data_IF_061721027552
#
_entry.id   IF_061721027552
#
_cell.length_a   1.000
_cell.length_b   1.000
_cell.length_c   1.000
_cell.angle_alpha   90.00
_cell.angle_beta   90.00
_cell.angle_gamma   90.00
#
_symmetry.space_group_name_H-M   'P 1'
#
loop_
_entity.id
_entity.type
_entity.pdbx_description
1 polymer ?
#
# COMPACT_ATOMS: atom_id res chain seq x y z
N UNK A 1 41.37 -15.10 -22.85
CA UNK A 1 41.27 -14.30 -21.57
C UNK A 1 40.10 -14.77 -21.17
N UNK A 2 38.77 -15.25 -20.46
CA UNK A 2 37.70 -15.57 -19.53
C UNK A 2 37.89 -15.10 -18.19
N UNK A 3 37.08 -13.82 -18.53
CA UNK A 3 36.73 -13.13 -17.65
C UNK A 3 35.28 -14.12 -16.63
N UNK A 4 35.86 -14.61 -15.95
CA UNK A 4 34.64 -15.12 -15.06
C UNK A 4 34.17 -14.06 -14.45
N UNK A 5 33.30 -13.17 -13.73
CA UNK A 5 33.18 -12.41 -12.98
C UNK A 5 31.77 -13.06 -12.05
N UNK A 6 32.59 -13.95 -10.85
CA UNK A 6 31.59 -14.21 -10.17
C UNK A 6 30.30 -13.55 -9.37
N UNK A 7 29.12 -13.32 -9.82
CA UNK A 7 28.26 -12.75 -8.77
C UNK A 7 28.01 -13.36 -7.71
N UNK A 8 28.28 -13.16 -6.68
CA UNK A 8 27.97 -13.53 -5.75
C UNK A 8 26.65 -12.45 -5.33
N UNK A 9 25.30 -13.16 -5.05
CA UNK A 9 24.52 -12.56 -4.76
C UNK A 9 24.25 -13.08 -3.18
N UNK A 10 25.06 -12.44 -2.43
CA UNK A 10 25.22 -12.57 -0.65
C UNK A 10 23.92 -12.18 -0.25
N UNK A 11 22.79 -12.59 -0.05
CA UNK A 11 22.19 -12.38 0.55
C UNK A 11 21.76 -11.27 1.60
N UNK A 12 21.38 -10.30 1.89
CA UNK A 12 21.35 -9.19 3.16
C UNK A 12 21.32 -9.92 3.83
N UNK A 13 22.28 -9.73 5.01
CA UNK A 13 22.30 -10.46 6.28
C UNK A 13 20.97 -9.72 6.96
N UNK A 14 20.35 -11.19 7.71
CA UNK A 14 19.20 -10.48 8.13
C UNK A 14 19.02 -9.53 8.69
N UNK A 15 17.92 -8.94 8.72
CA UNK A 15 18.62 -7.37 10.00
C UNK A 15 18.00 -8.22 11.11
N UNK A 16 18.83 -8.08 12.09
CA UNK A 16 18.56 -8.85 13.56
C UNK A 16 17.51 -8.43 14.12
N UNK A 17 16.79 -7.42 13.97
CA UNK A 17 15.35 -6.81 14.61
C UNK A 17 14.33 -6.34 13.35
N UNK A 18 14.35 -6.99 11.79
CA UNK A 18 13.68 -7.01 11.02
C UNK A 18 12.52 -8.26 10.61
N UNK A 19 13.00 -9.37 10.56
CA UNK A 19 12.38 -10.30 10.08
C UNK A 19 12.37 -11.76 11.32
N UNK A 20 11.99 -11.81 12.15
CA UNK A 20 11.18 -12.86 12.56
C UNK A 20 10.68 -13.83 11.88
N UNK A 21 11.49 -14.36 11.08
CA UNK A 21 10.49 -15.87 10.77
C UNK A 21 9.54 -16.74 11.39
N UNK A 22 8.50 -16.76 10.99
CA UNK A 22 7.38 -16.96 11.50
C UNK A 22 7.01 -18.65 10.90
N UNK A 23 6.97 -19.61 11.62
CA UNK A 23 6.75 -21.02 10.62
C UNK A 23 5.23 -20.99 10.88
N UNK A 24 4.44 -20.57 9.62
CA UNK A 24 3.04 -21.30 9.73
C UNK A 24 2.71 -22.60 9.70
N UNK A 25 1.44 -23.10 10.25
CA UNK A 25 0.91 -24.12 10.58
C UNK A 25 1.06 -25.31 9.34
N UNK A 26 1.49 -24.71 8.22
CA UNK A 26 1.38 -25.32 7.26
C UNK A 26 3.26 -25.14 6.89
N UNK A 27 4.44 -25.26 7.74
CA UNK A 27 5.81 -25.21 8.31
C UNK A 27 5.84 -24.59 6.31
N UNK A 28 5.69 -23.10 6.40
CA UNK A 28 6.13 -22.06 5.53
C UNK A 28 6.48 -21.64 6.35
N UNK A 29 7.79 -20.48 5.87
CA UNK A 29 8.44 -19.66 6.77
C UNK A 29 7.99 -18.50 5.96
N UNK A 30 7.71 -17.37 7.00
CA UNK A 30 7.09 -16.32 6.57
C UNK A 30 7.78 -14.90 7.39
N UNK A 31 8.53 -14.10 6.17
CA UNK A 31 9.28 -12.96 6.44
C UNK A 31 8.33 -12.18 7.31
N UNK A 32 7.72 -11.70 8.76
CA UNK A 32 7.10 -11.06 9.05
C UNK A 32 7.68 -9.74 10.05
N UNK A 33 7.91 -8.76 9.73
CA UNK A 33 8.06 -7.60 10.02
C UNK A 33 7.64 -7.23 11.31
N UNK A 34 9.05 -7.53 12.50
CA UNK A 34 8.24 -7.33 14.53
C UNK A 34 7.72 -6.14 14.44
N UNK A 35 6.69 -5.79 15.20
CA UNK A 35 6.49 -4.56 15.54
C UNK A 35 7.54 -3.64 16.10
N UNK A 36 7.73 -2.50 15.16
CA UNK A 36 8.97 -1.51 16.57
C UNK A 36 8.51 -1.36 17.32
N UNK A 37 8.90 -0.74 18.53
CA UNK A 37 8.78 -0.20 19.70
C UNK A 37 7.92 1.24 20.01
N UNK A 38 8.49 1.55 19.25
CA UNK A 38 7.24 3.30 18.90
C UNK A 38 5.96 3.01 18.44
N UNK A 39 5.89 1.90 17.54
CA UNK A 39 4.76 1.73 17.32
C UNK A 39 3.50 0.99 17.86
N UNK A 40 4.12 -0.10 18.68
CA UNK A 40 3.77 -0.65 19.88
C UNK A 40 3.10 0.54 21.05
N UNK A 41 4.25 1.73 21.71
CA UNK A 41 4.07 2.32 22.59
C UNK A 41 2.84 3.78 22.22
N UNK A 42 2.76 3.80 20.43
CA UNK A 42 1.34 4.73 20.31
C UNK A 42 0.46 4.11 19.83
N UNK A 43 0.52 2.43 19.80
CA UNK A 43 -0.72 1.76 19.61
C UNK A 43 -1.61 1.55 21.61
N UNK A 44 -0.63 1.35 22.47
CA UNK A 44 -0.76 1.47 23.61
C UNK A 44 -1.34 2.97 24.11
N UNK A 45 -1.18 3.77 23.69
CA UNK A 45 -1.59 5.64 24.19
C UNK A 45 -2.44 5.66 23.95
N UNK A 46 -2.88 4.88 22.81
CA UNK A 46 -4.74 5.53 21.55
C UNK A 46 -5.11 4.40 22.51
N UNK A 47 -4.76 2.91 22.67
CA UNK A 47 -5.64 1.97 23.65
C UNK A 47 -5.94 2.65 25.00
N UNK A 48 -5.03 3.14 25.14
CA UNK A 48 -5.31 3.94 27.01
C UNK A 48 -6.49 5.34 26.66
N UNK A 49 -6.28 6.01 25.77
CA UNK A 49 -7.47 7.00 25.48
C UNK A 49 -8.42 6.09 24.85
N UNK A 50 -8.84 5.26 24.78
CA UNK A 50 -9.62 4.33 24.14
C UNK A 50 -10.47 3.70 25.40
N UNK A 51 -9.77 3.42 26.16
CA UNK A 51 -9.94 2.65 27.66
C UNK A 51 -10.39 3.70 28.85
N UNK A 52 -9.76 5.03 28.84
CA UNK A 52 -10.45 6.06 29.54
C UNK A 52 -11.79 6.78 29.00
N UNK A 53 -11.88 6.40 27.50
CA UNK A 53 -13.50 7.17 27.28
C UNK A 53 -14.44 6.19 27.76
N UNK A 54 -14.01 4.78 27.88
CA UNK A 54 -15.02 3.81 27.85
C UNK A 54 -14.92 3.59 29.37
N UNK A 55 -13.96 4.04 30.34
CA UNK A 55 -14.21 3.64 32.23
C UNK A 55 -15.04 5.21 32.44
N UNK A 56 -14.77 6.70 31.95
CA UNK A 56 -15.52 7.64 31.54
C UNK A 56 -17.32 7.04 31.49
N UNK A 57 -17.37 6.89 30.17
CA UNK A 57 -18.62 6.20 29.74
C UNK A 57 -19.43 5.69 31.08
N UNK A 58 -18.82 4.67 31.11
CA UNK A 58 -19.11 3.30 32.22
C UNK A 58 -19.35 3.96 33.77
N UNK A 59 -18.36 4.75 34.27
CA UNK A 59 -19.15 5.43 35.25
C UNK A 59 -19.50 6.48 35.09
N UNK A 60 -20.55 7.34 34.54
CA UNK A 60 -21.20 8.16 33.93
C UNK A 60 -22.53 7.67 33.75
N UNK A 61 -22.98 6.01 33.08
CA UNK A 61 -23.95 5.38 33.25
C UNK A 61 -24.03 5.16 34.86
N UNK A 62 -22.86 4.15 35.26
CA UNK A 62 -22.70 3.69 36.61
C UNK A 62 -23.64 4.67 37.41
N UNK A 63 -23.32 6.30 37.48
CA UNK A 63 -23.83 6.96 38.49
C UNK A 63 -25.04 7.59 38.09
N UNK A 64 -25.33 7.41 36.89
CA UNK A 64 -26.92 7.73 36.39
C UNK A 64 -27.91 6.38 37.24
N UNK A 65 -27.57 5.10 36.81
CA UNK A 65 -28.14 3.71 37.30
C UNK A 65 -28.26 4.16 39.26
N UNK A 66 -27.17 4.30 39.89
CA UNK A 66 -26.99 4.29 41.18
C UNK A 66 -27.99 5.60 41.75
N UNK A 67 -27.85 6.82 41.26
CA UNK A 67 -28.88 8.00 41.56
C UNK A 67 -30.58 7.45 41.48
N UNK A 68 -31.01 6.89 40.41
CA UNK A 68 -32.09 6.48 40.03
C UNK A 68 -32.70 5.27 40.62
N UNK A 69 -31.64 4.58 41.46
CA UNK A 69 -32.20 3.96 42.71
C UNK A 69 -32.77 3.99 44.51
N UNK A 70 -33.81 4.00 44.38
CA UNK A 70 -33.65 3.94 46.16
C UNK A 70 -32.32 3.89 46.54
N UNK A 71 -32.55 5.13 47.86
CA UNK A 71 -31.44 5.46 48.63
C UNK A 71 -31.06 4.03 49.62
N UNK A 72 -32.35 3.48 50.13
CA UNK A 72 -32.04 2.18 51.05
C UNK A 72 -31.49 0.99 50.40
N UNK A 73 -31.31 0.85 48.95
CA UNK A 73 -31.30 -0.33 48.06
C UNK A 73 -29.02 0.27 47.83
N UNK A 74 -28.77 1.40 48.51
CA UNK A 74 -27.52 1.84 47.20
C UNK A 74 -26.63 2.26 48.94
N UNK A 75 -25.79 0.73 48.75
CA UNK A 75 -24.49 1.41 49.75
C UNK A 75 -23.39 1.40 49.54
N UNK A 76 -22.17 1.91 49.96
CA UNK A 76 -20.88 1.96 49.80
C UNK A 76 -20.32 0.51 49.36
N UNK A 77 -20.82 -0.59 49.74
CA UNK A 77 -20.61 -1.96 48.87
C UNK A 77 -20.72 -2.14 48.26
N UNK A 78 -21.96 -1.82 47.64
CA UNK A 78 -22.63 -2.33 46.36
C UNK A 78 -21.81 -1.34 45.37
N UNK A 79 -22.07 0.04 45.50
CA UNK A 79 -20.97 1.25 44.63
C UNK A 79 -19.86 0.36 44.81
N UNK A 80 -18.99 -0.01 45.55
CA UNK A 80 -17.57 0.09 45.99
C UNK A 80 -17.74 -1.27 45.02
N UNK A 81 -18.37 -2.34 44.79
CA UNK A 81 -18.41 -3.75 43.70
C UNK A 81 -18.49 -3.23 42.88
N UNK A 82 -19.64 -2.28 42.31
CA UNK A 82 -20.17 -2.07 41.00
C UNK A 82 -18.68 -1.31 40.59
N UNK A 83 -17.98 -0.42 41.09
CA UNK A 83 -17.05 0.50 40.90
C UNK A 83 -15.84 -0.38 40.19
N UNK A 84 -15.68 -1.59 41.39
CA UNK A 84 -14.47 -2.89 41.20
C UNK A 84 -14.76 -3.54 39.94
N UNK A 85 -15.83 -3.68 39.64
CA UNK A 85 -16.32 -4.69 38.43
C UNK A 85 -16.30 -3.78 37.03
N UNK A 86 -16.48 -2.56 36.98
CA UNK A 86 -16.19 -1.57 35.77
C UNK A 86 -14.59 -1.80 35.75
N UNK A 87 -13.81 -1.47 36.54
CA UNK A 87 -12.68 -1.20 36.49
C UNK A 87 -11.54 -2.46 35.75
N UNK A 88 -12.44 -3.74 36.37
CA UNK A 88 -11.67 -4.85 35.65
C UNK A 88 -12.43 -5.45 34.11
N UNK A 89 -13.62 -4.49 34.37
CA UNK A 89 -14.17 -4.98 32.66
C UNK A 89 -13.47 -4.02 31.89
N UNK A 90 -12.64 -2.83 32.18
CA UNK A 90 -12.12 -1.90 31.11
C UNK A 90 -10.47 -2.42 31.05
N UNK A 91 -10.11 -2.74 32.02
CA UNK A 91 -8.26 -3.28 32.15
C UNK A 91 -8.57 -4.56 31.82
N UNK A 92 -9.22 -5.70 31.78
CA UNK A 92 -9.32 -6.68 31.42
C UNK A 92 -10.19 -7.02 30.47
N UNK A 93 -11.76 -6.90 30.71
CA UNK A 93 -12.71 -6.86 29.62
C UNK A 93 -12.29 -6.53 28.10
N UNK A 94 -12.05 -4.79 28.45
CA UNK A 94 -12.13 -4.19 26.91
C UNK A 94 -10.76 -4.57 26.11
N UNK A 95 -9.55 -5.37 26.14
CA UNK A 95 -8.71 -5.80 25.54
C UNK A 95 -8.79 -7.17 24.95
N UNK A 96 -9.22 -8.43 26.11
CA UNK A 96 -10.03 -9.76 25.72
C UNK A 96 -10.66 -9.35 24.45
N UNK A 97 -12.28 -8.93 24.74
CA UNK A 97 -13.43 -8.63 23.85
C UNK A 97 -12.44 -8.07 22.59
N UNK A 98 -12.06 -6.98 22.82
CA UNK A 98 -11.34 -6.33 21.30
C UNK A 98 -10.18 -7.19 20.27
N UNK A 99 -9.64 -7.84 21.01
CA UNK A 99 -8.72 -9.11 20.58
C UNK A 99 -9.44 -10.85 19.83
N UNK A 100 -10.59 -10.36 20.69
CA UNK A 100 -11.42 -11.92 19.99
C UNK A 100 -12.83 -11.49 19.25
N UNK A 101 -13.40 -10.24 19.08
CA UNK A 101 -14.36 -9.87 18.16
C UNK A 101 -13.48 -9.02 16.76
N UNK A 102 -12.54 -8.72 16.91
CA UNK A 102 -11.78 -7.66 15.59
C UNK A 102 -10.46 -8.46 15.13
N UNK A 103 -10.57 -9.58 15.83
CA UNK A 103 -9.36 -10.76 15.34
C UNK A 103 -8.33 -10.31 15.26
N UNK A 104 -8.02 -10.37 17.14
CA UNK A 104 -6.69 -9.98 17.38
C UNK A 104 -5.92 -8.59 17.62
N UNK A 105 -6.69 -7.58 17.17
CA UNK A 105 -6.35 -6.40 17.51
C UNK A 105 -7.57 -5.46 18.38
N UNK A 106 -6.64 -4.17 19.09
CA UNK A 106 -7.26 -3.18 19.98
C UNK A 106 -7.25 -1.89 18.93
N UNK A 107 -8.00 -1.21 19.44
CA UNK A 107 -8.33 0.25 18.65
C UNK A 107 -6.96 0.88 18.12
N UNK A 108 -6.06 0.54 19.37
CA UNK A 108 -5.00 1.86 19.38
C UNK A 108 -3.70 0.91 18.13
N UNK A 109 -4.20 -0.67 18.16
CA UNK A 109 -3.13 -1.68 17.19
C UNK A 109 -4.02 -1.78 15.81
N UNK A 110 -5.26 -1.17 15.74
CA UNK A 110 -5.91 -0.94 14.48
C UNK A 110 -5.41 -0.05 13.50
N UNK A 111 -5.46 1.53 14.25
CA UNK A 111 -4.74 2.79 13.97
C UNK A 111 -3.19 2.81 13.79
N UNK A 112 -2.66 1.98 14.24
CA UNK A 112 -0.86 1.28 14.29
C UNK A 112 -0.60 0.59 12.74
N UNK A 113 -2.10 -0.48 12.75
CA UNK A 113 -1.45 -1.49 11.84
C UNK A 113 -1.00 -2.68 12.17
N UNK A 114 -1.44 -3.12 13.22
CA UNK A 114 -0.82 -3.98 14.76
C UNK A 114 -1.84 -5.36 14.58
N UNK A 115 -1.36 -6.14 14.56
CA UNK A 115 -2.29 -7.51 15.03
C UNK A 115 -1.67 -8.52 15.98
N UNK A 116 -2.25 -8.94 16.70
CA UNK A 116 -1.54 -9.94 17.51
C UNK A 116 -1.84 -11.48 17.01
N UNK A 117 -0.83 -12.44 16.52
CA UNK A 117 -1.26 -13.72 16.19
C UNK A 117 -0.56 -14.66 16.91
N UNK A 118 -0.69 -16.44 16.68
CA UNK A 118 -0.42 -17.12 17.69
C UNK A 118 1.22 -17.23 17.30
N UNK A 119 2.06 -17.71 17.54
CA UNK A 119 2.98 -18.50 17.59
C UNK A 119 3.65 -18.93 16.05
N UNK A 120 2.05 -20.11 15.92
CA UNK A 120 1.96 -20.50 14.41
C UNK A 120 1.59 -19.83 13.58
N UNK A 121 1.26 -18.58 13.67
CA UNK A 121 0.83 -17.63 12.54
C UNK A 121 -0.83 -17.41 12.44
N UNK A 122 -1.50 -18.61 13.34
CA UNK A 122 -3.26 -18.79 13.83
C UNK A 122 -3.72 -17.90 14.47
N UNK A 123 -4.69 -17.72 14.09
CA UNK A 123 -5.77 -16.44 14.87
C UNK A 123 -5.85 -16.91 16.46
N UNK A 124 -5.55 -15.62 17.35
CA UNK A 124 -5.64 -15.30 18.91
C UNK A 124 -6.73 -16.24 19.35
N UNK A 125 -6.61 -17.15 20.35
CA UNK A 125 -7.72 -18.02 21.29
C UNK A 125 -7.93 -16.85 22.15
N UNK A 126 -9.31 -16.95 22.97
CA UNK A 126 -9.57 -16.20 24.18
C UNK A 126 -8.71 -16.17 25.44
N UNK A 127 -8.53 -17.74 25.46
CA UNK A 127 -7.68 -17.85 26.87
C UNK A 127 -6.09 -16.73 26.77
N UNK A 128 -5.42 -16.79 25.19
CA UNK A 128 -4.45 -16.22 24.71
C UNK A 128 -4.42 -14.85 25.45
N UNK A 129 -5.47 -14.18 24.68
CA UNK A 129 -6.22 -12.93 25.35
C UNK A 129 -5.87 -12.58 26.44
N UNK A 130 -6.86 -13.44 27.26
CA UNK A 130 -6.68 -13.09 28.76
C UNK A 130 -5.33 -13.52 29.53
N UNK A 131 -4.97 -13.89 29.17
CA UNK A 131 -3.73 -14.23 29.82
C UNK A 131 -2.55 -13.18 29.42
N UNK A 132 -2.30 -12.57 28.27
CA UNK A 132 -1.98 -11.18 28.37
C UNK A 132 -2.37 -10.21 28.78
N UNK A 133 -3.90 -9.85 29.04
CA UNK A 133 -4.57 -8.98 29.40
C UNK A 133 -4.16 -8.99 31.04
N UNK A 134 -4.35 -10.54 31.85
CA UNK A 134 -3.65 -10.37 33.35
C UNK A 134 -2.29 -9.85 33.27
N UNK A 135 -1.44 -10.75 32.88
CA UNK A 135 0.08 -10.12 32.62
C UNK A 135 0.12 -8.82 32.88
N UNK A 136 -0.95 -8.30 31.49
CA UNK A 136 -0.79 -6.73 31.39
C UNK A 136 -1.11 -5.48 32.19
N UNK A 137 -2.02 -6.12 33.15
CA UNK A 137 -2.31 -5.37 34.04
C UNK A 137 -1.28 -5.58 35.54
N UNK A 138 -0.96 -6.60 35.70
CA UNK A 138 -0.29 -6.91 36.54
C UNK A 138 0.92 -6.26 36.55
N UNK A 139 1.50 -6.07 35.71
CA UNK A 139 3.07 -6.46 35.36
C UNK A 139 3.48 -5.07 33.88
N UNK A 140 2.44 -5.52 33.56
CA UNK A 140 3.20 -4.31 32.31
C UNK A 140 2.30 -2.78 32.83
N UNK A 141 1.05 -2.19 32.50
CA UNK A 141 0.63 -1.58 32.97
C UNK A 141 -1.13 -1.64 33.16
N UNK A 142 -1.90 -0.63 34.20
CA UNK A 142 -0.74 -0.45 35.23
C UNK A 142 0.53 -0.49 36.06
N UNK A 143 0.74 -1.69 36.08
CA UNK A 143 1.89 -2.38 37.01
C UNK A 143 1.36 -2.79 38.39
N UNK A 144 -0.09 -3.46 38.75
CA UNK A 144 -0.54 -3.05 39.89
C UNK A 144 0.28 -3.61 40.91
N UNK A 145 1.35 -5.06 40.89
CA UNK A 145 2.34 -5.23 41.61
C UNK A 145 3.51 -4.66 42.25
N UNK A 146 4.43 -4.27 41.04
CA UNK A 146 5.47 -3.09 40.94
C UNK A 146 5.77 -1.90 39.77
N UNK A 147 5.04 -0.70 39.82
CA UNK A 147 4.50 -0.09 38.39
C UNK A 147 6.32 0.50 38.01
N UNK A 148 7.27 1.12 38.74
CA UNK A 148 8.53 1.07 38.01
C UNK A 148 9.62 0.07 37.77
N UNK A 149 9.65 -0.63 38.74
CA UNK A 149 10.04 -2.32 38.50
C UNK A 149 9.70 -3.02 37.10
N UNK A 150 8.56 -3.10 37.18
CA UNK A 150 8.12 -4.17 36.18
C UNK A 150 7.48 -3.60 34.85
N UNK A 151 7.41 -1.99 34.57
CA UNK A 151 7.99 -1.47 33.49
C UNK A 151 9.39 -1.66 32.71
N UNK A 152 10.50 -1.72 33.95
CA UNK A 152 11.87 -1.19 33.21
C UNK A 152 11.95 -3.22 32.84
N UNK A 153 11.68 -4.21 33.58
CA UNK A 153 11.87 -5.48 33.31
C UNK A 153 10.85 -6.04 31.77
N UNK A 154 9.84 -5.22 31.48
CA UNK A 154 9.00 -5.56 30.25
C UNK A 154 9.11 -5.09 29.53
N UNK A 155 10.02 -3.48 29.26
CA UNK A 155 11.11 -3.47 28.11
C UNK A 155 12.17 -3.62 27.58
N UNK A 156 13.18 -4.32 28.70
CA UNK A 156 14.10 -4.85 28.86
C UNK A 156 14.02 -6.01 28.09
N UNK A 157 12.65 -6.97 28.49
CA UNK A 157 12.39 -8.07 27.27
C UNK A 157 11.64 -8.24 26.67
N UNK A 158 11.72 -7.18 26.14
CA UNK A 158 11.05 -6.21 24.60
C UNK A 158 12.37 -5.86 23.34
N UNK A 159 13.13 -5.33 24.11
CA UNK A 159 14.78 -5.06 23.24
C UNK A 159 15.31 -6.32 23.49
N UNK A 160 15.46 -7.08 24.00
CA UNK A 160 16.09 -8.49 24.50
C UNK A 160 15.66 -9.73 23.47
N UNK A 161 14.66 -9.78 23.34
CA UNK A 161 13.69 -10.11 22.72
C UNK A 161 14.00 -10.37 21.01
N UNK A 162 14.39 -11.17 20.38
CA UNK A 162 14.37 -10.82 18.92
C UNK A 162 13.72 -10.90 17.70
N UNK A 163 12.38 -11.26 18.57
CA UNK A 163 10.66 -10.93 18.03
C UNK A 163 10.25 -9.74 18.45
N UNK A 164 10.97 -9.03 19.84
CA UNK A 164 10.11 -7.83 20.20
C UNK A 164 8.96 -8.22 21.00
N UNK A 165 8.93 -9.52 21.36
CA UNK A 165 7.68 -9.71 22.22
C UNK A 165 7.70 -9.58 23.80
N UNK A 166 6.53 -9.03 24.45
CA UNK A 166 6.49 -8.53 25.55
C UNK A 166 6.41 -9.36 26.42
N UNK A 167 5.91 -9.23 28.15
CA UNK A 167 6.37 -10.45 29.26
C UNK A 167 4.85 -11.36 28.83
N UNK A 168 3.58 -10.57 28.59
CA UNK A 168 2.48 -10.80 27.97
C UNK A 168 2.59 -11.68 26.72
N UNK A 169 3.03 -11.12 25.59
CA UNK A 169 3.27 -12.01 24.64
C UNK A 169 4.05 -13.49 24.69
N UNK A 170 5.18 -13.43 25.75
CA UNK A 170 5.91 -14.66 25.71
C UNK A 170 4.95 -15.75 26.44
N UNK A 171 4.39 -15.29 27.92
CA UNK A 171 3.38 -15.89 28.42
C UNK A 171 2.51 -16.60 27.61
N UNK A 172 1.98 -15.75 26.75
CA UNK A 172 0.62 -16.30 26.01
C UNK A 172 1.22 -17.25 25.19
N UNK A 173 2.32 -17.27 24.24
CA UNK A 173 2.80 -18.11 23.30
C UNK A 173 2.57 -17.06 21.50
N UNK A 174 2.51 -16.11 22.12
CA UNK A 174 1.65 -14.80 20.60
C UNK A 174 2.96 -13.73 20.28
N UNK A 175 2.84 -13.46 19.42
CA UNK A 175 3.51 -11.99 18.64
C UNK A 175 2.35 -11.24 18.01
N UNK A 176 3.14 -10.05 18.01
CA UNK A 176 2.15 -8.85 17.19
C UNK A 176 3.25 -8.42 16.18
N UNK A 177 3.01 -8.47 14.82
CA UNK A 177 2.75 -8.27 13.34
C UNK A 177 2.57 -6.87 13.25
N UNK A 178 3.32 -6.43 12.19
CA UNK A 178 2.88 -5.32 11.47
C UNK A 178 1.43 -5.99 10.34
N UNK A 179 0.08 -5.97 10.23
CA UNK A 179 -0.58 -6.24 8.95
C UNK A 179 -0.21 -4.85 8.33
N UNK A 180 0.57 -5.50 7.35
CA UNK A 180 0.72 -5.34 6.47
C UNK A 180 -0.80 -4.98 5.39
N UNK A 181 -1.31 -3.96 5.53
CA UNK A 181 -2.22 -3.62 4.39
C UNK A 181 -2.07 -4.18 3.33
N UNK A 182 -2.58 -5.47 2.68
CA UNK A 182 -2.92 -5.62 1.71
C UNK A 182 -2.91 -5.10 0.65
N UNK A 183 -1.79 -4.25 0.02
CA UNK A 183 -1.44 -3.58 -0.80
C UNK A 183 -2.39 -3.35 -1.96
N UNK A 184 -3.60 -2.60 -1.74
CA UNK A 184 -4.68 -2.43 -3.13
C UNK A 184 -4.04 -3.17 -4.20
N UNK A 185 -4.72 -4.09 -3.72
CA UNK A 185 -4.15 -4.68 -5.64
C UNK A 185 -4.44 -3.71 -6.83
N UNK A 186 -3.53 -3.06 -7.09
CA UNK A 186 -3.85 -2.50 -8.26
C UNK A 186 -3.38 -3.02 -9.72
N UNK A 187 -4.32 -3.24 -11.07
CA UNK A 187 -3.96 -3.80 -11.38
C UNK A 187 -3.04 -3.13 -12.25
N UNK A 188 -2.32 -4.65 -13.02
CA UNK A 188 -1.23 -3.53 -13.69
C UNK A 188 -1.57 -2.69 -14.85
N UNK A 189 -0.76 -1.85 -15.00
CA UNK A 189 -1.24 -0.47 -15.98
C UNK A 189 -1.29 -0.86 -17.31
N UNK A 190 -3.01 -1.15 -18.22
CA UNK A 190 -2.99 -1.27 -18.98
C UNK A 190 -2.33 -1.16 -20.49
N UNK A 191 -2.17 -2.38 -21.14
CA UNK A 191 -1.10 -2.18 -22.28
C UNK A 191 -1.28 -1.39 -22.98
N UNK A 192 -0.15 -0.96 -23.57
CA UNK A 192 -0.01 0.38 -24.78
C UNK A 192 -0.46 -0.45 -25.98
N UNK A 193 -2.00 0.01 -26.51
CA UNK A 193 -2.38 -0.57 -27.46
C UNK A 193 -0.78 -0.57 -29.08
N UNK A 194 0.32 0.06 -29.42
CA UNK A 194 0.60 0.08 -30.40
C UNK A 194 1.77 -0.82 -30.06
N UNK A 195 2.15 -1.13 -28.31
CA UNK A 195 2.96 -2.47 -28.53
C UNK A 195 2.52 -3.85 -28.13
N UNK A 196 1.37 -3.78 -27.95
CA UNK A 196 0.77 -5.25 -28.22
C UNK A 196 1.29 -6.10 -28.98
N UNK A 197 1.19 -5.99 -30.03
CA UNK A 197 1.93 -6.99 -31.06
C UNK A 197 3.41 -7.51 -30.57
N UNK A 198 4.24 -6.84 -30.27
CA UNK A 198 5.14 -6.86 -30.04
C UNK A 198 5.63 -7.79 -28.82
N UNK A 199 5.06 -6.94 -27.90
CA UNK A 199 5.13 -7.63 -26.42
C UNK A 199 4.58 -9.28 -26.37
N UNK A 200 3.45 -9.63 -26.88
CA UNK A 200 3.30 -11.14 -27.31
C UNK A 200 4.71 -11.94 -28.08
N UNK A 201 5.62 -11.47 -28.34
CA UNK A 201 6.59 -11.68 -28.87
C UNK A 201 7.88 -11.78 -27.98
N UNK A 202 7.48 -10.96 -26.61
CA UNK A 202 8.99 -10.80 -25.76
C UNK A 202 9.11 -12.32 -25.38
N UNK A 203 10.29 -12.78 -24.87
CA UNK A 203 10.98 -13.59 -24.05
C UNK A 203 11.01 -12.61 -22.87
N UNK A 204 10.42 -13.37 -21.83
CA UNK A 204 9.96 -12.84 -20.81
C UNK A 204 10.97 -14.06 -19.37
N UNK A 205 11.35 -14.96 -19.65
CA UNK A 205 11.91 -16.08 -19.32
C UNK A 205 13.32 -15.31 -17.54
N UNK A 206 13.47 -14.67 -18.19
CA UNK A 206 14.89 -13.95 -17.63
C UNK A 206 14.58 -12.24 -16.60
N UNK A 207 13.06 -12.45 -16.51
CA UNK A 207 12.92 -11.13 -15.96
C UNK A 207 11.78 -11.73 -14.40
N UNK A 208 12.54 -11.59 -13.71
CA UNK A 208 12.45 -11.93 -12.12
C UNK A 208 11.49 -10.79 -11.65
N UNK A 209 11.01 -11.62 -9.69
CA UNK A 209 10.02 -10.90 -9.31
C UNK A 209 10.60 -9.42 -8.91
N UNK A 210 11.52 -9.54 -8.46
CA UNK A 210 12.25 -8.21 -8.37
C UNK A 210 12.45 -6.79 -8.81
N UNK A 211 12.99 -7.24 -10.44
CA UNK A 211 12.47 -6.52 -11.34
C UNK A 211 11.58 -6.33 -11.77
N UNK A 212 10.53 -6.88 -12.01
CA UNK A 212 8.74 -6.89 -12.22
C UNK A 212 8.33 -5.82 -11.03
N UNK A 213 8.53 -6.20 -9.74
CA UNK A 213 8.10 -5.58 -8.15
C UNK A 213 8.75 -3.50 -8.39
N UNK A 214 9.87 -3.69 -9.10
CA UNK A 214 10.08 -2.29 -9.17
C UNK A 214 9.77 -1.99 -10.21
N UNK A 215 9.68 -2.22 -11.32
CA UNK A 215 9.01 -1.40 -12.59
C UNK A 215 7.32 -1.13 -12.24
N UNK A 216 6.85 -2.48 -11.24
CA UNK A 216 5.46 -2.30 -11.20
C UNK A 216 5.59 -0.96 -10.17
N UNK A 217 6.18 -0.74 -8.98
CA UNK A 217 6.24 0.72 -7.93
C UNK A 217 6.75 1.68 -8.71
N UNK A 218 7.38 1.92 -9.39
CA UNK A 218 7.81 3.03 -10.88
C UNK A 218 6.28 3.11 -11.08
N UNK A 219 5.71 2.87 -12.13
CA UNK A 219 4.72 2.72 -12.72
C UNK A 219 3.19 3.37 -12.00
N UNK A 220 3.12 2.57 -11.04
CA UNK A 220 2.43 2.82 -9.30
C UNK A 220 2.49 4.73 -9.23
N UNK A 221 3.82 5.28 -8.99
CA UNK A 221 4.55 6.61 -8.73
C UNK A 221 4.50 7.10 -9.61
N UNK A 222 4.50 7.06 -11.06
CA UNK A 222 5.15 7.89 -11.73
C UNK A 222 4.54 8.82 -11.88
N UNK A 223 3.76 9.64 -11.59
CA UNK A 223 2.51 10.75 -11.55
C UNK A 223 2.89 11.72 -10.04
N UNK A 224 3.93 11.21 -9.34
CA UNK A 224 4.12 11.77 -8.23
C UNK A 224 5.48 11.78 -8.18
N UNK A 225 6.44 11.39 -9.08
CA UNK A 225 7.38 12.16 -9.39
C UNK A 225 8.05 12.93 -10.18
N UNK A 226 9.07 14.16 -9.77
CA UNK A 226 9.35 14.97 -10.42
C UNK A 226 10.61 14.73 -11.56
N UNK A 227 10.37 15.96 -12.41
CA UNK A 227 11.69 15.72 -13.17
C UNK A 227 12.83 16.04 -12.05
N UNK A 228 14.34 15.55 -12.55
CA UNK A 228 14.44 14.64 -13.30
C UNK A 228 14.48 13.26 -13.13
N UNK A 229 13.84 12.87 -11.83
CA UNK A 229 14.40 12.19 -11.28
C UNK A 229 13.16 10.67 -11.44
N UNK A 230 12.52 11.20 -12.20
CA UNK A 230 11.33 10.40 -13.04
C UNK A 230 12.29 9.96 -14.48
N UNK A 231 12.47 10.96 -15.34
CA UNK A 231 13.14 10.00 -16.36
C UNK A 231 14.06 9.22 -15.88
N UNK A 232 15.24 9.53 -14.73
CA UNK A 232 16.55 9.13 -14.61
C UNK A 232 15.93 7.28 -13.79
N UNK A 233 15.14 7.24 -13.35
CA UNK A 233 14.53 6.09 -12.98
C UNK A 233 13.89 4.99 -14.07
N UNK A 234 13.50 6.00 -14.83
CA UNK A 234 12.58 5.13 -16.39
C UNK A 234 13.66 4.58 -16.59
N UNK A 235 14.92 5.22 -17.31
CA UNK A 235 15.80 4.66 -18.03
C UNK A 235 16.84 3.98 -17.53
N UNK A 236 16.75 3.94 -16.28
CA UNK A 236 17.46 2.67 -15.57
C UNK A 236 17.04 1.20 -15.55
N UNK A 237 15.54 1.59 -15.17
CA UNK A 237 14.33 0.28 -14.88
C UNK A 237 14.34 -0.26 -16.77
N UNK A 238 14.54 0.77 -17.62
CA UNK A 238 14.26 0.30 -19.07
C UNK A 238 15.52 -0.55 -19.47
N UNK A 239 17.00 -0.25 -18.92
CA UNK A 239 17.78 -0.99 -19.52
C UNK A 239 18.01 -1.71 -18.74
N UNK A 240 17.89 -2.25 -17.45
CA UNK A 240 17.56 -3.35 -16.87
C UNK A 240 16.73 -4.28 -17.51
N UNK A 241 15.29 -3.90 -18.17
CA UNK A 241 14.53 -4.94 -18.36
C UNK A 241 14.78 -4.79 -19.90
N UNK A 242 15.32 -4.22 -21.04
CA UNK A 242 15.98 -4.50 -22.09
C UNK A 242 17.55 -5.45 -21.71
N UNK A 243 17.89 -5.60 -21.03
CA UNK A 243 19.07 -6.42 -20.67
C UNK A 243 18.77 -7.83 -20.62
N UNK A 244 17.42 -8.16 -20.51
CA UNK A 244 17.26 -9.14 -20.24
C UNK A 244 16.00 -9.79 -21.03
N UNK A 245 15.53 -9.15 -21.61
CA UNK A 245 14.06 -9.13 -22.73
C UNK A 245 14.95 -9.30 -24.29
N UNK A 246 14.02 -9.93 -24.97
CA UNK A 246 14.21 -10.28 -26.59
C UNK A 246 12.41 -10.30 -26.95
N UNK A 247 12.29 -9.99 -28.42
CA UNK A 247 13.10 -8.85 -29.00
C UNK A 247 13.10 -6.88 -28.67
N UNK A 248 14.23 -6.07 -29.29
CA UNK A 248 14.02 -4.76 -28.79
C UNK A 248 12.94 -4.40 -29.17
N UNK A 249 12.43 -3.31 -28.82
CA UNK A 249 11.23 -2.69 -29.05
C UNK A 249 11.05 -1.71 -30.92
N UNK A 250 10.31 -1.81 -31.71
CA UNK A 250 10.09 -1.77 -32.91
C UNK A 250 10.28 0.03 -33.13
N UNK A 251 10.31 0.57 -32.01
CA UNK A 251 10.39 1.85 -32.25
C UNK A 251 11.07 2.53 -30.74
N UNK A 252 11.48 3.72 -30.87
CA UNK A 252 11.73 4.29 -29.51
C UNK A 252 10.78 4.93 -28.96
N UNK A 253 10.20 4.17 -28.24
CA UNK A 253 8.83 4.05 -28.03
C UNK A 253 9.34 4.98 -25.90
N UNK A 254 8.25 5.72 -25.23
CA UNK A 254 8.83 6.08 -23.74
C UNK A 254 9.24 5.49 -23.11
N UNK A 255 9.93 5.33 -22.16
CA UNK A 255 10.41 4.13 -21.71
C UNK A 255 9.74 4.03 -20.55
N UNK A 256 8.44 4.09 -19.72
CA UNK A 256 7.21 4.13 -19.40
C UNK A 256 6.39 3.11 -19.92
N UNK A 257 6.15 3.94 -21.31
CA UNK A 257 5.70 2.95 -21.93
C UNK A 257 5.87 1.14 -22.36
N UNK A 258 7.04 1.22 -22.74
CA UNK A 258 7.97 -0.37 -22.79
C UNK A 258 8.24 -0.73 -21.75
N UNK A 259 8.23 -0.11 -20.56
CA UNK A 259 8.42 -0.93 -18.95
C UNK A 259 6.71 -1.48 -18.38
N UNK A 260 5.21 -0.70 -19.54
CA UNK A 260 3.92 -0.98 -19.17
C UNK A 260 4.01 -2.28 -19.98
N UNK A 261 4.11 -2.08 -21.10
CA UNK A 261 4.03 -3.42 -21.85
C UNK A 261 4.33 -4.55 -21.61
N UNK A 262 5.80 -4.60 -21.20
CA UNK A 262 6.68 -5.75 -20.14
C UNK A 262 5.74 -6.39 -19.55
N UNK A 263 4.83 -5.52 -18.56
CA UNK A 263 4.76 -5.97 -17.15
C UNK A 263 3.57 -5.57 -17.47
N UNK A 264 2.62 -5.70 -18.06
CA UNK A 264 1.07 -6.44 -18.78
C UNK A 264 0.95 -7.51 -19.45
N UNK A 265 2.12 -7.94 -20.56
CA UNK A 265 2.16 -9.24 -21.18
C UNK A 265 2.89 -10.13 -20.00
N UNK A 266 3.75 -9.91 -18.91
CA UNK A 266 4.09 -10.89 -17.72
C UNK A 266 2.71 -11.09 -16.53
N UNK A 267 2.16 -10.08 -16.98
CA UNK A 267 0.46 -10.49 -16.33
C UNK A 267 -0.39 -11.05 -16.44
N UNK A 268 -1.04 -10.89 -18.35
CA UNK A 268 -1.53 -11.42 -19.23
C UNK A 268 -1.06 -13.07 -18.94
N UNK A 269 0.42 -13.57 -19.29
CA UNK A 269 0.55 -15.10 -19.40
C UNK A 269 0.67 -15.41 -17.66
N UNK A 270 0.79 -14.69 -16.54
CA UNK A 270 0.91 -14.87 -15.10
C UNK A 270 -0.60 -15.61 -15.35
N UNK A 271 -1.74 -14.32 -15.70
CA UNK A 271 -2.88 -15.03 -15.79
C UNK A 271 -4.06 -15.82 -16.03
N UNK A 272 -3.06 -16.26 -17.87
CA UNK A 272 -3.45 -17.14 -18.37
C UNK A 272 -2.96 -18.77 -17.68
N UNK A 273 -1.93 -18.38 -17.21
CA UNK A 273 -1.49 -19.84 -16.38
C UNK A 273 -2.27 -20.23 -15.04
N UNK A 274 -2.75 -18.95 -14.23
CA UNK A 274 -3.69 -19.46 -13.13
C UNK A 274 -5.23 -19.82 -13.62
N UNK A 275 -5.40 -19.27 -14.63
CA UNK A 275 -6.61 -19.76 -15.47
C UNK A 275 -6.65 -21.42 -15.57
N UNK A 276 -5.69 -21.47 -16.11
CA UNK A 276 -5.54 -23.29 -16.62
C UNK A 276 -5.29 -24.15 -16.13
N UNK A 277 -4.75 -23.79 -14.59
CA UNK A 277 -4.43 -24.77 -13.00
C UNK A 277 -6.06 -24.36 -12.63
N UNK A 278 -6.82 -23.41 -12.08
CA UNK A 278 -8.15 -23.53 -12.18
C UNK A 278 -8.74 -24.08 -12.94
N UNK A 279 -9.06 -24.15 -13.79
CA UNK A 279 -9.73 -25.21 -14.80
C UNK A 279 -9.69 -26.26 -14.79
N UNK A 280 -8.35 -26.78 -14.86
CA UNK A 280 -7.77 -28.80 -14.27
C UNK A 280 -8.51 -29.05 -12.69
N UNK A 281 -8.06 -27.92 -12.02
CA UNK A 281 -8.36 -28.06 -10.47
C UNK A 281 -9.75 -28.37 -10.53
N UNK A 282 -10.87 -27.23 -10.93
CA UNK A 282 -12.37 -27.81 -11.22
C UNK A 282 -12.71 -28.89 -11.85
N UNK A 283 -11.99 -29.40 -12.96
CA UNK A 283 -12.20 -30.72 -13.48
C UNK A 283 -12.22 -31.90 -12.74
N UNK A 284 -11.06 -31.93 -11.96
CA UNK A 284 -10.68 -33.19 -11.08
C UNK A 284 -11.30 -32.66 -9.98
N UNK A 285 -11.72 -31.95 -9.40
CA UNK A 285 -12.39 -31.51 -8.06
C UNK A 285 -13.19 -30.74 -8.05
N UNK A 286 -14.12 -30.76 -8.51
CA UNK A 286 -16.11 -30.16 -8.77
C UNK A 286 -15.88 -29.41 -7.89
N UNK A 287 -16.15 -29.91 -6.69
CA UNK A 287 -16.25 -29.76 -5.09
C UNK A 287 -15.48 -28.66 -4.14
N UNK A 288 -13.89 -28.18 -5.17
CA UNK A 288 -13.70 -27.21 -4.33
C UNK A 288 -13.33 -26.13 -5.38
N UNK A 289 -14.04 -26.15 -6.15
CA UNK A 289 -14.42 -24.77 -7.56
C UNK A 289 -15.24 -23.59 -6.63
N UNK A 290 -14.60 -22.14 -6.64
CA UNK A 290 -15.59 -21.33 -6.16
C UNK A 290 -16.86 -21.29 -7.35
N UNK A 291 -17.80 -21.11 -6.45
CA UNK A 291 -19.09 -20.70 -7.29
C UNK A 291 -19.00 -19.44 -8.29
N UNK A 292 -19.18 -19.44 -9.18
CA UNK A 292 -18.52 -18.98 -10.46
C UNK A 292 -19.73 -17.05 -10.02
N UNK A 293 -19.18 -16.67 -9.23
CA UNK A 293 -19.33 -14.89 -9.33
C UNK A 293 -19.58 -14.41 -10.82
N UNK A 294 -20.75 -14.18 -11.38
CA UNK A 294 -21.27 -13.88 -12.58
C UNK A 294 -20.64 -12.33 -12.91
N UNK A 295 -19.56 -12.27 -13.92
CA UNK A 295 -19.21 -11.29 -14.07
C UNK A 295 -20.04 -10.68 -14.70
N UNK A 296 -20.93 -9.33 -14.16
CA UNK A 296 -21.69 -8.82 -15.16
C UNK A 296 -21.21 -8.50 -16.76
N UNK A 297 -21.70 -8.88 -17.61
CA UNK A 297 -21.70 -8.97 -19.17
C UNK A 297 -20.59 -7.70 -19.13
N UNK A 298 -19.27 -7.95 -19.17
CA UNK A 298 -18.49 -6.28 -19.77
C UNK A 298 -19.67 -5.85 -21.04
N UNK A 299 -19.86 -5.18 -20.97
CA UNK A 299 -20.83 -3.86 -22.11
C UNK A 299 -19.48 -4.45 -23.19
N UNK A 300 -19.54 -5.51 -24.82
CA UNK A 300 -19.27 -5.50 -25.62
C UNK A 300 -19.64 -4.23 -26.11
N UNK A 301 -18.57 -3.46 -26.45
CA UNK A 301 -18.59 -2.17 -27.14
C UNK A 301 -19.11 -2.87 -28.55
N UNK A 302 -20.29 -2.42 -29.21
CA UNK A 302 -21.34 -3.19 -29.87
C UNK A 302 -19.98 -2.41 -31.08
N UNK A 303 -20.08 -3.80 -32.12
CA UNK A 303 -19.18 -3.75 -33.31
C UNK A 303 -19.40 -2.20 -33.96
N UNK A 304 -18.50 -1.31 -34.31
CA UNK A 304 -19.05 -0.05 -34.73
C UNK A 304 -19.72 -0.16 -36.22
N UNK A 305 -21.32 0.05 -35.87
CA UNK A 305 -22.49 0.52 -37.13
C UNK A 305 -21.42 0.30 -38.25
N UNK A 306 -21.18 -0.17 -39.51
CA UNK A 306 -20.67 0.10 -40.61
C UNK A 306 -21.45 1.98 -40.94
N UNK A 307 -20.60 2.52 -40.81
CA UNK A 307 -20.88 3.84 -41.84
C UNK A 307 -21.20 3.52 -43.21
N UNK A 308 -22.25 3.86 -43.67
CA UNK A 308 -22.47 3.46 -45.20
C UNK A 308 -20.92 4.70 -45.75
N UNK A 309 -20.56 3.86 -46.65
CA UNK A 309 -19.05 4.39 -47.43
C UNK A 309 -18.97 5.87 -47.45
N UNK A 310 -17.68 5.83 -47.04
CA UNK A 310 -17.06 6.71 -47.42
C UNK A 310 -17.74 7.82 -48.19
N UNK A 311 -18.35 9.07 -48.44
CA UNK A 311 -18.69 9.85 -49.53
C UNK A 311 -17.31 10.29 -49.89
N UNK A 312 -16.90 10.23 -51.27
CA UNK A 312 -15.08 10.26 -51.23
C UNK A 312 -15.16 12.06 -51.02
N UNK A 313 -14.07 11.78 -50.16
CA UNK A 313 -13.58 13.56 -50.09
C UNK A 313 -12.71 13.54 -51.59
N UNK A 314 -13.62 14.37 -52.19
CA UNK A 314 -13.06 15.39 -53.12
C UNK A 314 -11.58 16.27 -52.98
N UNK A 315 -10.44 15.57 -54.09
CA UNK A 315 -9.57 16.93 -53.75
C UNK A 315 -9.67 18.31 -53.81
N UNK A 316 -9.22 18.92 -53.02
CA UNK A 316 -9.52 20.54 -52.73
C UNK A 316 -8.43 20.98 -53.65
N UNK A 317 -8.70 21.28 -54.62
CA UNK A 317 -8.09 22.23 -55.68
C UNK A 317 -7.06 23.39 -55.08
N UNK A 318 -6.24 24.21 -54.79
CA UNK A 318 -5.71 25.10 -54.23
C UNK A 318 -6.26 26.12 -54.91
N UNK A 319 -7.23 27.04 -54.56
CA UNK A 319 -7.36 28.55 -55.02
C UNK A 319 -5.98 29.04 -55.38
N UNK A 320 -5.79 29.97 -55.80
CA UNK A 320 -4.58 30.91 -56.14
C UNK A 320 -5.04 32.27 -55.62
N UNK A 321 -3.97 33.30 -54.93
CA UNK A 321 -4.74 34.47 -54.16
C UNK A 321 -4.82 35.79 -55.53
N UNK A 322 -5.38 35.75 -55.78
CA UNK A 322 -6.34 37.05 -56.90
C UNK A 322 -5.14 38.33 -56.64
N UNK A 323 -4.68 39.01 -57.59
CA UNK A 323 -3.71 40.09 -57.66
C UNK A 323 -4.36 41.52 -57.34
N UNK A 324 -3.85 42.37 -56.12
CA UNK A 324 -4.05 43.73 -56.30
C UNK A 324 -3.55 44.99 -57.55
N UNK A 325 -3.81 45.29 -58.00
CA UNK A 325 -3.96 46.28 -59.34
C UNK A 325 -5.10 47.34 -59.05
N UNK A 326 -4.43 48.55 -58.89
CA UNK A 326 -5.48 49.91 -58.24
C UNK A 326 -6.32 50.67 -59.18
N UNK A 327 -6.79 51.72 -59.26
CA UNK A 327 -6.51 53.15 -59.34
C UNK A 327 -7.80 54.15 -59.28
N UNK A 328 -7.79 55.66 -59.22
CA UNK A 328 -6.19 56.09 -58.64
C UNK A 328 -7.52 57.76 -57.81
N UNK A 329 -6.51 58.85 -57.84
CA UNK A 329 -6.36 60.04 -57.46
C UNK A 329 -7.64 60.73 -56.47
N UNK A 330 -7.45 62.07 -55.82
CA UNK A 330 -6.58 62.79 -55.98
C UNK A 330 -6.82 63.68 -54.91
N UNK A 331 -5.28 64.58 -54.80
CA UNK A 331 -5.50 66.11 -53.74
C UNK A 331 -5.58 66.32 -52.56
N UNK A 332 -4.99 67.41 -51.25
CA UNK A 332 -3.85 67.92 -50.86
C UNK A 332 -3.23 67.87 -49.83
N UNK A 333 -1.81 68.32 -49.51
CA UNK A 333 -1.44 69.41 -50.29
C UNK A 333 -0.10 68.98 -49.30
N UNK A 334 1.43 69.95 -49.93
CA UNK A 334 2.60 69.99 -49.18
C UNK A 334 2.62 71.44 -48.45
N UNK A 335 3.53 72.07 -48.17
CA UNK A 335 4.68 72.18 -47.95
C UNK A 335 5.63 72.09 -46.41
N UNK A 336 7.10 72.77 -46.39
CA UNK A 336 8.14 72.04 -47.01
C UNK A 336 9.20 71.68 -45.37
N UNK A 337 10.39 71.12 -45.78
CA UNK A 337 11.42 70.93 -45.18
C UNK A 337 12.57 72.57 -44.98
N UNK A 338 13.31 72.64 -43.83
CA UNK A 338 14.80 71.79 -44.27
C UNK A 338 15.43 72.29 -43.05
N UNK A 339 16.47 71.13 -42.47
CA UNK A 339 17.50 71.26 -43.52
C UNK A 339 18.94 70.88 -41.63
N UNK A 340 20.02 70.47 -41.72
CA UNK A 340 21.10 70.39 -41.29
C UNK A 340 21.64 69.20 -40.17
N UNK A 341 22.88 68.88 -40.41
CA UNK A 341 24.00 68.92 -40.17
C UNK A 341 24.77 68.94 -38.85
N UNK A 342 25.92 67.87 -38.85
CA UNK A 342 26.92 68.08 -37.69
C UNK A 342 26.59 66.92 -36.46
N UNK A 343 27.65 65.97 -36.04
CA UNK A 343 28.85 65.94 -36.21
C UNK A 343 29.71 66.37 -35.30
N UNK A 344 29.56 65.60 -33.87
CA UNK A 344 31.35 65.73 -32.75
C UNK A 344 30.62 64.52 -31.99
N UNK A 345 31.98 64.02 -31.51
CA UNK A 345 33.21 63.72 -30.87
C UNK A 345 32.59 63.80 -29.60
N UNK A 346 33.23 62.42 -28.91
CA UNK A 346 34.20 63.42 -27.28
C UNK A 346 32.81 62.31 -26.30
N UNK A 347 33.50 61.13 -25.47
CA UNK A 347 34.37 61.01 -24.56
C UNK A 347 34.26 60.80 -23.17
N UNK A 348 33.91 59.79 -22.76
CA UNK A 348 35.33 59.25 -22.44
C UNK A 348 35.19 57.43 -21.79
#
# INVERSE_FOLDING_TARGET
MVFTVRVSAQPPAPARWADAGLVSGEAVELDVRAARLGSRVLALLIDLLAQLAVALLLAAVLSVVLVSLPWDFVDAALSGALQTVALVLVLVGYPVLMERFVGGRTLGKLAVGLRVVRADGGPVGVGQSLTRALVGVAVEWPGLVLPLLSWVASVTVMLTDPRGRRLGDLVAGTLVVHTRAAGVWRPAPSAVPPLLGWARSLDLTRVDDGLALAVRQYLGRVHQLAEPDRSRLARQLWAEVAAVTSPPPPWAAPEPAYLAAVLAERGRRAAHRLGRTRALTATLWPELAPPQVAVPPQVTATPPVTAPAAAALRPAVPTQPDPVRGQPATAEGSPPTPGALQDARHGR
#
